data_IF_038983613726
#
_entry.id   IF_038983613726
#
_cell.length_a   1.000
_cell.length_b   1.000
_cell.length_c   1.000
_cell.angle_alpha   90.00
_cell.angle_beta   90.00
_cell.angle_gamma   90.00
#
_symmetry.space_group_name_H-M   'P 1'
#
loop_
_entity.id
_entity.type
_entity.pdbx_description
1 polymer ?
#
# COMPACT_ATOMS: atom_id res chain seq x y z
N UNK A 1 -50.90 -38.44 -2.65
CA UNK A 1 -49.44 -38.03 -2.77
C UNK A 1 -49.11 -37.09 -3.40
N UNK A 2 -48.33 -36.64 -1.62
CA UNK A 2 -47.48 -35.03 -1.90
C UNK A 2 -46.03 -35.09 -2.32
N UNK A 3 -45.46 -35.22 -3.44
CA UNK A 3 -44.18 -35.71 -3.30
C UNK A 3 -43.49 -33.99 -3.12
N UNK A 4 -43.38 -34.21 -1.58
CA UNK A 4 -41.63 -32.69 -1.37
C UNK A 4 -40.49 -33.24 -2.19
N UNK A 5 -40.69 -32.09 -3.22
CA UNK A 5 -39.38 -31.67 -4.24
C UNK A 5 -38.29 -31.35 -2.87
N UNK A 6 -37.20 -32.25 -2.21
CA UNK A 6 -36.27 -31.92 -1.60
C UNK A 6 -35.57 -30.66 -2.31
N UNK A 7 -35.25 -29.31 -2.13
CA UNK A 7 -34.56 -28.72 -2.99
C UNK A 7 -33.03 -28.91 -2.33
N UNK A 8 -32.28 -29.11 -3.35
CA UNK A 8 -30.47 -29.11 -2.87
C UNK A 8 -30.33 -27.99 -1.86
N UNK A 9 -30.27 -27.94 -0.78
CA UNK A 9 -29.90 -26.96 -0.18
C UNK A 9 -28.13 -27.04 0.62
N UNK A 10 -27.87 -26.17 -0.47
CA UNK A 10 -25.83 -26.48 -0.28
C UNK A 10 -25.82 -24.90 0.10
N UNK A 11 -25.13 -25.65 1.41
CA UNK A 11 -25.04 -24.67 3.07
C UNK A 11 -23.48 -24.45 2.46
N UNK A 12 -23.43 -23.51 1.79
CA UNK A 12 -22.16 -22.39 2.18
C UNK A 12 -21.79 -22.03 2.79
N UNK A 13 -21.06 -22.67 4.06
CA UNK A 13 -20.16 -22.73 4.71
C UNK A 13 -18.65 -22.05 4.84
N UNK A 14 -18.29 -21.16 6.03
CA UNK A 14 -17.10 -20.32 6.04
C UNK A 14 -16.36 -21.10 6.50
N UNK A 15 -14.95 -20.83 6.48
CA UNK A 15 -14.23 -22.05 7.42
C UNK A 15 -12.66 -21.40 6.41
N UNK A 16 -11.20 -21.79 7.77
CA UNK A 16 -10.53 -21.42 7.17
C UNK A 16 -9.73 -22.55 6.54
N UNK A 17 -8.56 -22.56 5.65
CA UNK A 17 -7.90 -23.13 4.52
C UNK A 17 -6.65 -23.99 5.74
N UNK A 18 -6.81 -25.28 6.14
CA UNK A 18 -5.32 -25.60 7.63
C UNK A 18 -4.38 -26.74 6.47
N UNK A 19 -5.24 -27.09 4.98
CA UNK A 19 -3.70 -28.45 4.26
C UNK A 19 -4.90 -27.82 2.75
N UNK A 20 -4.14 -28.26 1.76
CA UNK A 20 -4.14 -28.57 0.68
C UNK A 20 -3.65 -29.65 -0.07
N UNK A 21 -4.35 -30.72 -0.21
CA UNK A 21 -3.67 -31.68 -1.16
C UNK A 21 -4.38 -32.15 -2.33
N UNK A 22 -3.62 -31.96 -3.42
CA UNK A 22 -3.91 -32.33 -4.64
C UNK A 22 -5.12 -31.62 -4.88
N UNK A 23 -6.04 -32.20 -5.01
CA UNK A 23 -7.17 -31.52 -5.41
C UNK A 23 -8.46 -31.29 -4.56
N UNK A 24 -7.88 -31.82 -3.37
CA UNK A 24 -8.98 -31.85 -2.49
C UNK A 24 -8.31 -30.66 -1.16
N UNK A 25 -8.73 -29.90 -0.33
CA UNK A 25 -8.98 -28.77 0.30
C UNK A 25 -9.30 -29.34 1.93
N UNK A 26 -8.42 -29.27 2.80
CA UNK A 26 -8.96 -29.21 3.98
C UNK A 26 -9.26 -28.30 4.65
N UNK A 27 -10.29 -28.13 4.97
CA UNK A 27 -11.11 -26.69 5.47
C UNK A 27 -11.55 -27.24 7.33
N UNK A 28 -11.62 -26.18 8.12
CA UNK A 28 -11.66 -26.18 9.35
C UNK A 28 -12.94 -25.03 9.02
N UNK A 29 -14.15 -25.77 9.69
CA UNK A 29 -15.35 -24.63 9.30
C UNK A 29 -15.58 -24.02 10.49
N UNK A 30 -16.42 -22.70 10.48
CA UNK A 30 -15.98 -21.91 12.24
C UNK A 30 -17.23 -22.42 12.58
N UNK A 31 -18.33 -23.25 11.95
CA UNK A 31 -19.43 -24.05 12.95
C UNK A 31 -18.84 -24.69 13.94
N UNK A 32 -18.82 -24.61 15.50
CA UNK A 32 -18.50 -25.72 16.54
C UNK A 32 -19.36 -26.89 16.24
N UNK A 33 -20.29 -27.24 15.51
CA UNK A 33 -21.26 -28.28 15.37
C UNK A 33 -20.37 -28.84 14.11
N UNK A 34 -19.74 -29.07 13.75
CA UNK A 34 -19.18 -29.71 12.53
C UNK A 34 -17.74 -30.38 12.69
N UNK A 35 -17.54 -31.44 12.36
CA UNK A 35 -16.45 -32.16 12.17
C UNK A 35 -14.99 -31.36 11.87
N UNK A 36 -14.23 -31.39 12.80
CA UNK A 36 -12.58 -30.33 13.21
C UNK A 36 -11.94 -30.26 11.88
N UNK A 37 -12.42 -30.71 10.94
CA UNK A 37 -11.57 -30.26 9.33
C UNK A 37 -12.41 -31.61 8.59
N UNK A 38 -12.73 -31.18 6.96
CA UNK A 38 -13.30 -31.09 6.29
C UNK A 38 -13.04 -31.24 4.87
N UNK A 39 -12.74 -32.62 4.25
CA UNK A 39 -12.23 -32.39 2.85
C UNK A 39 -13.13 -31.77 1.92
N UNK A 40 -12.57 -30.84 1.21
CA UNK A 40 -13.50 -30.44 0.20
C UNK A 40 -12.85 -30.36 -0.89
N UNK A 41 -13.50 -31.10 -2.78
CA UNK A 41 -12.67 -30.70 -4.04
C UNK A 41 -12.34 -28.94 -3.92
N UNK A 42 -11.47 -28.10 -4.65
CA UNK A 42 -11.45 -27.23 -5.13
C UNK A 42 -12.40 -26.38 -6.01
N UNK A 43 -12.75 -27.63 -6.59
CA UNK A 43 -13.74 -27.28 -7.52
C UNK A 43 -15.37 -26.84 -6.93
N UNK A 44 -15.57 -27.20 -5.98
CA UNK A 44 -16.30 -26.97 -4.58
C UNK A 44 -16.53 -25.64 -4.09
N UNK A 45 -15.44 -25.18 -4.11
CA UNK A 45 -14.67 -24.16 -3.40
C UNK A 45 -14.80 -22.07 -3.94
N UNK A 46 -15.46 -21.41 -3.40
CA UNK A 46 -15.04 -19.66 -3.83
C UNK A 46 -14.61 -19.02 -2.48
N UNK A 47 -13.70 -18.59 -2.70
CA UNK A 47 -13.23 -17.71 -2.02
C UNK A 47 -14.18 -16.79 -1.44
N UNK A 48 -14.37 -16.27 -0.63
CA UNK A 48 -15.11 -15.53 0.46
C UNK A 48 -14.89 -14.47 0.46
N UNK A 49 -15.49 -13.54 0.87
CA UNK A 49 -15.10 -11.51 0.58
C UNK A 49 -16.07 -10.81 1.19
N UNK A 50 -15.80 -9.92 2.34
CA UNK A 50 -16.86 -8.84 3.19
C UNK A 50 -15.96 -7.54 2.41
N UNK A 51 -17.07 -6.31 2.32
CA UNK A 51 -16.41 -4.82 2.17
C UNK A 51 -16.11 -4.93 3.83
N UNK A 52 -14.77 -3.89 3.74
CA UNK A 52 -14.02 -3.94 4.79
C UNK A 52 -12.37 -4.72 4.55
N UNK A 53 -12.80 -5.81 3.88
CA UNK A 53 -11.20 -6.66 3.88
C UNK A 53 -10.74 -5.90 3.04
N UNK A 54 -9.07 -6.00 3.20
CA UNK A 54 -8.06 -5.50 2.80
C UNK A 54 -7.75 -6.93 1.83
N UNK A 55 -6.81 -6.59 0.73
CA UNK A 55 -6.88 -7.22 -0.46
C UNK A 55 -5.53 -6.75 -1.35
N UNK A 56 -5.10 -7.78 -1.93
CA UNK A 56 -3.56 -7.63 -2.93
C UNK A 56 -3.96 -8.01 -4.25
N UNK A 57 -3.95 -7.78 -4.88
CA UNK A 57 -3.98 -8.12 -6.33
C UNK A 57 -2.79 -8.78 -6.73
N UNK A 58 -3.03 -9.92 -6.94
CA UNK A 58 -1.38 -10.76 -7.16
C UNK A 58 -1.57 -11.10 -8.81
N UNK A 59 -2.90 -10.95 -9.40
CA UNK A 59 -2.53 -11.38 -11.11
C UNK A 59 -3.23 -10.32 -11.82
N UNK A 60 -3.42 -10.80 -12.83
CA UNK A 60 -3.76 -9.62 -13.81
C UNK A 60 -3.21 -8.11 -14.08
N UNK A 61 -4.26 -6.89 -15.06
CA UNK A 61 -3.70 -6.08 -15.53
C UNK A 61 -3.37 -5.16 -14.15
N UNK A 62 -3.85 -5.08 -13.13
CA UNK A 62 -3.73 -4.69 -12.03
C UNK A 62 -2.53 -4.75 -10.61
N UNK A 63 -2.25 -6.45 -11.46
CA UNK A 63 -0.69 -6.73 -10.35
C UNK A 63 -0.57 -5.57 -9.22
N UNK A 64 -0.21 -6.12 -8.23
CA UNK A 64 0.65 -5.26 -7.27
C UNK A 64 -0.02 -4.35 -6.44
N UNK A 65 -1.22 -3.62 -7.11
CA UNK A 65 -2.28 -3.02 -6.07
C UNK A 65 -2.73 -3.61 -5.10
N UNK A 66 -3.12 -2.38 -3.91
CA UNK A 66 -3.67 -3.24 -2.56
C UNK A 66 -5.01 -2.15 -2.58
N UNK A 67 -5.89 -2.61 -1.71
CA UNK A 67 -6.94 -1.74 -1.26
C UNK A 67 -8.00 -2.53 -0.41
N UNK A 68 -9.02 -1.57 -0.31
CA UNK A 68 -10.26 -1.96 0.74
C UNK A 68 -11.70 -2.36 -0.27
N UNK A 69 -11.80 -3.94 -0.24
CA UNK A 69 -13.15 -4.07 -0.99
C UNK A 69 -14.55 -3.34 -0.38
N UNK A 70 -14.99 -2.81 -1.04
CA UNK A 70 -16.39 -1.93 -0.73
C UNK A 70 -17.63 -2.16 -1.47
N UNK A 71 -17.39 -3.14 -2.65
CA UNK A 71 -18.64 -4.29 -2.84
C UNK A 71 -17.71 -5.42 -3.56
N UNK A 72 -18.63 -6.45 -3.36
CA UNK A 72 -18.77 -7.75 -3.70
C UNK A 72 -19.75 -7.95 -5.01
N UNK A 73 -19.76 -8.35 -5.96
CA UNK A 73 -20.56 -8.78 -6.97
C UNK A 73 -20.09 -10.14 -7.57
N UNK A 74 -20.81 -11.34 -7.28
CA UNK A 74 -20.50 -12.85 -7.75
C UNK A 74 -18.71 -12.86 -7.59
N UNK A 75 -18.57 -12.94 -8.25
CA UNK A 75 -16.94 -13.17 -8.65
C UNK A 75 -15.96 -12.37 -9.13
N UNK A 76 -16.67 -10.86 -8.78
CA UNK A 76 -16.02 -9.63 -9.37
C UNK A 76 -16.31 -8.68 -7.88
N UNK A 77 -14.66 -8.53 -7.09
CA UNK A 77 -14.65 -7.18 -6.45
C UNK A 77 -14.54 -5.94 -6.77
N UNK A 78 -15.10 -4.88 -6.39
CA UNK A 78 -15.06 -3.57 -6.23
C UNK A 78 -14.08 -3.15 -5.36
N UNK A 79 -12.98 -2.94 -5.12
CA UNK A 79 -11.63 -2.00 -4.33
C UNK A 79 -11.31 -0.90 -4.96
N UNK A 80 -11.16 -0.48 -3.55
CA UNK A 80 -11.09 0.98 -3.07
C UNK A 80 -9.02 1.07 -2.95
N UNK A 81 -9.03 2.20 -3.86
CA UNK A 81 -7.03 1.77 -3.99
C UNK A 81 -6.61 2.45 -2.76
N UNK A 82 -5.98 1.64 -2.24
CA UNK A 82 -4.93 2.56 -0.82
C UNK A 82 -3.96 3.59 -1.57
N UNK A 83 -3.74 3.49 -2.85
CA UNK A 83 -2.73 4.46 -3.59
C UNK A 83 -3.41 5.32 -4.68
N UNK A 84 -4.19 5.17 -5.27
CA UNK A 84 -4.75 6.02 -6.40
C UNK A 84 -6.09 6.46 -5.58
N UNK A 85 -6.51 6.50 -4.99
CA UNK A 85 -7.83 6.23 -3.99
C UNK A 85 -9.27 6.25 -5.06
N UNK A 86 -9.06 5.19 -6.45
CA UNK A 86 -9.67 5.10 -7.51
C UNK A 86 -10.40 3.93 -6.63
N UNK A 87 -11.26 3.22 -7.37
CA UNK A 87 -12.10 1.84 -7.96
C UNK A 87 -11.25 1.15 -8.73
N UNK A 88 -11.25 0.16 -8.69
CA UNK A 88 -10.86 -0.47 -8.86
C UNK A 88 -11.36 -2.09 -8.95
N UNK A 89 -11.58 -2.62 -10.53
CA UNK A 89 -12.18 -4.07 -10.36
C UNK A 89 -11.64 -4.88 -10.51
N UNK A 90 -11.61 -6.01 -9.85
CA UNK A 90 -10.93 -6.95 -10.44
C UNK A 90 -11.51 -8.11 -10.33
N UNK A 91 -11.32 -9.51 -10.45
CA UNK A 91 -11.72 -11.22 -10.46
C UNK A 91 -11.68 -11.17 -8.87
N UNK A 92 -12.29 -11.91 -8.19
CA UNK A 92 -11.78 -12.71 -6.68
C UNK A 92 -10.69 -13.63 -6.82
N UNK A 93 -10.69 -14.67 -8.06
CA UNK A 93 -9.59 -15.54 -7.87
C UNK A 93 -8.04 -14.71 -8.18
N UNK A 94 -8.03 -13.04 -8.69
CA UNK A 94 -7.00 -12.17 -8.66
C UNK A 94 -6.25 -11.78 -7.52
N UNK A 95 -7.54 -12.17 -6.16
CA UNK A 95 -6.72 -11.29 -5.20
C UNK A 95 -6.34 -12.23 -4.14
N UNK A 96 -5.72 -11.74 -3.41
CA UNK A 96 -5.04 -12.42 -1.68
C UNK A 96 -5.31 -11.54 -0.75
N UNK A 97 -6.27 -12.36 0.77
CA UNK A 97 -6.02 -10.99 1.58
C UNK A 97 -4.45 -10.71 2.01
N UNK A 98 -4.52 -9.77 2.70
CA UNK A 98 -3.58 -8.41 3.15
C UNK A 98 -3.92 -7.64 3.89
N UNK A 99 -2.94 -8.04 4.90
CA UNK A 99 -2.16 -7.46 6.39
C UNK A 99 -1.74 -6.02 5.98
N UNK A 100 -1.31 -5.57 4.37
CA UNK A 100 -0.48 -4.75 3.98
C UNK A 100 -1.85 -3.73 3.91
N UNK A 101 -1.41 -2.58 4.91
CA UNK A 101 -2.17 -1.12 4.80
C UNK A 101 -1.09 -0.64 4.24
N UNK A 102 -0.89 -0.15 2.38
CA UNK A 102 0.03 0.57 1.55
C UNK A 102 1.46 0.37 1.92
N UNK A 103 1.85 -1.15 2.02
CA UNK A 103 3.65 -1.46 2.03
C UNK A 103 3.60 -1.90 0.68
N UNK A 104 3.05 -1.82 -0.63
CA UNK A 104 3.26 -3.44 -1.63
C UNK A 104 4.54 -3.27 -1.88
N UNK A 105 5.41 -1.59 -1.94
CA UNK A 105 6.42 -1.58 -3.47
C UNK A 105 7.09 -0.19 -2.28
N UNK A 106 8.78 -1.21 -1.81
CA UNK A 106 9.23 -0.36 -0.96
C UNK A 106 10.49 0.49 -1.76
N UNK A 107 10.55 -0.14 -2.82
CA UNK A 107 11.81 0.14 -4.23
C UNK A 107 11.57 -0.27 -5.56
N UNK A 108 11.71 1.13 -6.18
CA UNK A 108 12.43 0.60 -7.46
C UNK A 108 13.88 0.68 -7.89
N UNK A 109 14.28 -0.27 -8.25
CA UNK A 109 15.47 -0.39 -8.28
C UNK A 109 16.50 -0.13 -7.36
N UNK A 110 17.55 0.56 -7.09
CA UNK A 110 18.22 1.26 -6.24
C UNK A 110 17.63 2.50 -5.68
N UNK A 111 16.71 3.26 -5.75
CA UNK A 111 15.48 4.14 -4.96
C UNK A 111 14.51 3.15 -4.19
N UNK A 112 14.62 3.92 -2.93
CA UNK A 112 13.74 3.30 -1.66
C UNK A 112 12.83 4.58 -1.59
N UNK A 113 12.03 4.68 -0.60
CA UNK A 113 11.25 5.30 0.51
C UNK A 113 12.15 6.19 0.91
N UNK A 114 11.58 7.72 1.29
CA UNK A 114 12.91 8.80 2.00
C UNK A 114 13.80 8.52 1.07
N UNK A 115 14.33 8.59 0.14
CA UNK A 115 15.74 8.80 -0.38
C UNK A 115 15.38 9.81 -1.05
N UNK A 116 16.52 11.27 -1.27
CA UNK A 116 16.23 12.35 -1.70
C UNK A 116 17.25 12.20 -3.27
N UNK A 117 16.47 12.61 -3.75
CA UNK A 117 17.02 12.80 -5.24
C UNK A 117 17.30 14.09 -6.15
N UNK A 118 17.44 14.24 -7.45
CA UNK A 118 17.95 15.01 -8.06
C UNK A 118 17.17 14.91 -9.33
N UNK A 119 15.92 15.76 -10.16
CA UNK A 119 15.72 14.66 -11.21
C UNK A 119 16.30 15.69 -12.53
N UNK A 120 16.02 15.53 -13.51
CA UNK A 120 16.38 15.79 -15.02
C UNK A 120 16.30 16.91 -15.03
N UNK A 121 15.16 18.08 -14.70
CA UNK A 121 14.67 19.29 -14.80
C UNK A 121 15.87 20.34 -13.59
N UNK A 122 17.00 19.78 -13.45
CA UNK A 122 16.93 20.54 -11.96
C UNK A 122 16.76 20.71 -10.69
N UNK A 123 15.23 20.28 -11.04
CA UNK A 123 14.33 19.94 -8.98
C UNK A 123 14.96 19.22 -8.47
N UNK A 124 14.68 19.14 -7.30
CA UNK A 124 15.27 17.75 -6.36
C UNK A 124 13.88 17.68 -5.03
N UNK A 125 13.67 16.76 -4.61
CA UNK A 125 12.71 16.07 -3.71
C UNK A 125 12.68 14.51 -3.21
N UNK A 126 12.21 14.61 -1.97
CA UNK A 126 12.23 13.33 -1.39
C UNK A 126 11.18 12.46 -2.03
N UNK A 127 11.44 10.82 -1.85
CA UNK A 127 10.06 10.09 -2.36
C UNK A 127 9.36 9.93 -1.00
N UNK A 128 7.92 9.92 -1.20
CA UNK A 128 7.36 9.96 -0.05
C UNK A 128 6.15 8.68 -0.15
N UNK A 129 6.49 8.66 -1.77
CA UNK A 129 5.64 7.29 -1.92
C UNK A 129 6.41 6.36 -2.92
N UNK A 130 6.31 5.09 -3.03
CA UNK A 130 6.67 4.36 -4.29
C UNK A 130 5.38 3.51 -4.99
N UNK A 131 5.36 3.48 -6.11
CA UNK A 131 3.88 3.26 -6.72
C UNK A 131 4.95 2.02 -7.62
N UNK A 132 4.34 1.37 -8.52
CA UNK A 132 4.14 -0.13 -9.33
C UNK A 132 5.57 0.58 -10.37
N UNK A 133 5.85 1.85 -11.23
CA UNK A 133 6.50 2.38 -11.96
C UNK A 133 6.60 3.62 -12.23
N UNK A 134 6.28 4.29 -10.69
CA UNK A 134 6.94 5.92 -10.23
C UNK A 134 6.87 6.14 -9.22
N UNK A 135 7.37 7.16 -9.02
CA UNK A 135 7.63 7.42 -7.35
C UNK A 135 6.17 8.49 -6.72
N UNK A 136 6.01 9.08 -5.83
CA UNK A 136 5.21 10.19 -5.14
C UNK A 136 6.89 10.97 -4.57
N UNK A 137 6.99 12.22 -5.15
CA UNK A 137 8.12 12.95 -4.94
C UNK A 137 7.48 14.06 -4.26
N UNK A 138 8.11 14.38 -2.83
CA UNK A 138 7.89 16.32 -2.55
C UNK A 138 9.03 17.13 -2.48
N UNK A 139 8.90 17.99 -3.56
CA UNK A 139 9.47 18.97 -3.84
C UNK A 139 9.79 19.51 -3.02
N UNK A 140 11.42 19.90 -3.38
CA UNK A 140 12.52 20.56 -2.61
C UNK A 140 11.79 22.43 -2.69
N UNK A 141 10.90 22.81 -2.81
CA UNK A 141 10.56 24.53 -2.90
C UNK A 141 9.66 24.97 -2.06
N UNK A 142 10.44 26.14 -1.79
CA UNK A 142 10.23 27.11 -0.52
C UNK A 142 8.83 27.79 -0.25
N UNK A 143 8.02 27.90 -1.23
CA UNK A 143 6.74 28.54 -1.66
C UNK A 143 5.78 27.79 -1.06
N UNK A 144 5.48 26.70 -1.76
CA UNK A 144 4.34 25.57 -1.02
C UNK A 144 4.68 24.47 -1.36
N UNK A 145 3.98 23.48 -0.17
CA UNK A 145 4.54 21.63 -0.46
C UNK A 145 3.76 21.52 -1.84
N UNK A 146 5.09 20.84 -2.81
CA UNK A 146 4.54 20.23 -3.98
C UNK A 146 4.57 18.69 -4.38
N UNK A 147 3.84 18.10 -4.27
CA UNK A 147 3.90 16.56 -4.74
C UNK A 147 3.44 16.26 -6.34
N UNK A 148 4.47 15.54 -6.70
CA UNK A 148 4.26 14.81 -8.09
C UNK A 148 4.89 13.66 -8.41
N UNK A 149 3.73 13.31 -9.54
CA UNK A 149 4.18 11.60 -10.11
C UNK A 149 5.62 11.48 -10.90
N UNK A 150 6.49 11.19 -10.34
CA UNK A 150 8.01 10.72 -11.11
C UNK A 150 8.01 9.57 -11.13
N UNK A 151 8.23 9.64 -13.00
CA UNK A 151 9.10 8.26 -13.30
C UNK A 151 10.37 8.33 -13.35
N UNK A 152 11.01 6.95 -13.30
CA UNK A 152 12.40 6.58 -12.89
C UNK A 152 13.25 6.80 -13.92
N UNK A 153 12.70 7.28 -15.07
CA UNK A 153 13.46 7.71 -16.35
C UNK A 153 13.49 9.77 -16.09
N UNK A 154 12.87 10.39 -15.27
CA UNK A 154 13.06 11.72 -15.01
C UNK A 154 13.96 11.64 -13.77
N UNK A 155 14.50 10.61 -12.92
CA UNK A 155 15.56 10.90 -11.99
C UNK A 155 17.22 10.89 -12.71
N UNK A 156 17.87 12.14 -12.32
CA UNK A 156 18.86 12.08 -12.46
C UNK A 156 20.14 11.76 -11.77
N UNK A 157 19.93 11.52 -10.21
CA UNK A 157 20.71 10.59 -9.19
C UNK A 157 20.05 10.35 -8.10
N UNK A 158 20.58 9.93 -7.12
CA UNK A 158 20.55 9.95 -5.75
C UNK A 158 21.26 10.83 -5.27
N UNK A 159 20.42 11.84 -3.69
CA UNK A 159 21.68 12.97 -3.72
C UNK A 159 21.80 11.96 -2.32
N UNK A 160 23.19 12.19 -1.79
CA UNK A 160 23.77 12.05 -0.46
C UNK A 160 25.00 12.96 0.53
N UNK A 161 24.54 14.13 -0.32
CA UNK A 161 25.66 15.00 0.63
C UNK A 161 25.19 15.84 1.89
N UNK A 162 26.35 16.23 2.71
CA UNK A 162 26.40 16.49 4.33
C UNK A 162 26.49 18.22 3.43
N UNK A 163 25.15 19.03 4.17
CA UNK A 163 25.00 19.98 3.97
C UNK A 163 25.65 20.62 5.71
N UNK A 164 25.93 22.37 5.18
CA UNK A 164 25.87 23.39 6.26
C UNK A 164 24.97 24.19 6.29
N UNK A 165 23.72 23.64 7.96
CA UNK A 165 22.84 24.79 7.33
C UNK A 165 23.19 25.33 9.09
N UNK A 166 22.84 26.48 9.23
CA UNK A 166 22.60 27.17 10.15
C UNK A 166 21.20 27.92 10.57
N UNK A 167 20.98 27.50 11.91
CA UNK A 167 19.45 28.64 12.58
C UNK A 167 19.67 29.40 12.45
N UNK A 168 18.59 30.30 12.93
CA UNK A 168 18.60 31.56 13.20
C UNK A 168 19.43 32.05 14.15
N UNK A 169 19.78 31.54 15.27
CA UNK A 169 20.32 31.75 16.17
C UNK A 169 22.48 31.37 15.87
N UNK A 170 22.48 31.04 14.53
CA UNK A 170 23.80 30.61 14.25
C UNK A 170 24.49 29.09 14.81
N UNK A 171 23.00 28.41 15.65
CA UNK A 171 23.95 26.90 15.50
C UNK A 171 23.87 26.13 14.05
N UNK A 172 25.05 25.21 13.97
CA UNK A 172 25.25 24.19 13.57
C UNK A 172 23.76 23.36 13.13
N UNK A 173 23.40 23.46 12.29
CA UNK A 173 21.83 22.15 12.03
C UNK A 173 22.52 21.13 11.12
N UNK A 174 22.34 19.73 11.80
CA UNK A 174 22.31 18.73 10.83
C UNK A 174 21.21 17.54 11.01
N UNK A 175 21.48 16.70 9.55
CA UNK A 175 20.56 15.64 9.67
C UNK A 175 20.37 14.97 10.82
N UNK A 176 19.11 14.38 11.42
CA UNK A 176 18.85 13.90 12.90
C UNK A 176 18.57 15.19 13.75
N UNK A 177 19.36 16.26 14.06
CA UNK A 177 18.70 17.14 14.55
C UNK A 177 17.31 16.96 14.56
N UNK A 178 16.61 17.85 16.28
CA UNK A 178 15.33 17.54 16.28
C UNK A 178 15.04 19.39 16.20
N UNK A 179 14.17 19.74 15.17
CA UNK A 179 14.00 21.13 15.01
C UNK A 179 12.75 21.83 15.06
N UNK A 180 12.35 22.98 15.31
CA UNK A 180 11.27 23.16 16.03
C UNK A 180 10.97 24.16 14.89
N UNK A 181 9.85 24.57 14.05
CA UNK A 181 9.48 25.49 12.90
C UNK A 181 8.97 26.43 13.68
N UNK A 182 9.68 27.75 13.57
CA UNK A 182 9.06 28.91 13.93
C UNK A 182 7.83 29.83 12.97
N UNK A 183 8.05 29.49 12.00
CA UNK A 183 7.32 30.65 11.25
C UNK A 183 6.26 29.58 9.68
N UNK A 184 5.65 29.78 9.00
CA UNK A 184 5.19 28.81 7.37
C UNK A 184 4.12 28.05 7.88
N UNK A 185 4.12 27.01 7.13
CA UNK A 185 2.79 26.17 7.33
C UNK A 185 2.98 25.20 8.49
N UNK A 186 3.75 24.90 8.72
CA UNK A 186 4.18 23.54 9.40
C UNK A 186 4.86 24.43 10.69
N UNK A 187 4.57 25.26 11.15
CA UNK A 187 4.99 26.27 12.36
C UNK A 187 4.15 25.76 13.81
N UNK A 188 4.94 25.77 14.53
CA UNK A 188 4.55 25.00 15.63
C UNK A 188 5.31 23.35 15.98
N UNK A 189 5.61 22.77 14.62
CA UNK A 189 5.57 21.44 14.86
C UNK A 189 7.25 21.17 14.98
N UNK A 190 7.77 20.00 15.78
CA UNK A 190 9.08 19.62 16.54
C UNK A 190 9.10 18.43 16.26
N UNK A 191 10.35 18.12 14.76
CA UNK A 191 10.18 17.03 14.16
C UNK A 191 11.97 17.02 14.08
N UNK A 192 12.37 15.37 13.44
CA UNK A 192 13.89 14.94 13.12
C UNK A 192 14.24 15.47 12.11
N UNK A 193 15.04 16.41 11.31
CA UNK A 193 15.51 16.48 10.23
C UNK A 193 15.93 15.25 9.82
N UNK A 194 15.51 15.15 8.19
CA UNK A 194 15.59 13.47 7.53
C UNK A 194 16.54 14.35 6.48
N UNK A 195 16.47 15.20 5.82
CA UNK A 195 17.14 15.60 4.46
C UNK A 195 17.62 17.37 4.92
N UNK A 196 18.70 17.76 4.16
CA UNK A 196 18.62 19.02 4.09
C UNK A 196 19.59 19.12 2.71
N UNK A 197 18.68 19.57 1.99
CA UNK A 197 19.58 20.35 0.36
C UNK A 197 19.04 21.85 0.33
N UNK A 198 20.17 22.57 -0.66
CA UNK A 198 20.06 24.11 -1.21
C UNK A 198 19.46 24.69 0.43
N UNK A 199 19.55 24.83 1.14
CA UNK A 199 18.87 25.63 2.09
C UNK A 199 17.49 25.18 2.36
N UNK A 200 16.62 23.95 1.73
CA UNK A 200 15.45 23.21 1.96
C UNK A 200 15.54 22.64 3.27
N UNK A 201 14.80 22.16 4.18
CA UNK A 201 15.00 21.15 5.37
C UNK A 201 13.92 20.22 5.09
N UNK A 202 14.05 18.72 4.97
CA UNK A 202 12.83 18.08 4.74
C UNK A 202 12.31 17.39 6.42
N UNK A 203 11.46 17.56 6.96
CA UNK A 203 11.25 16.80 8.54
C UNK A 203 10.31 15.56 8.30
N UNK A 204 10.40 14.50 8.99
CA UNK A 204 9.72 13.50 9.41
C UNK A 204 9.32 13.57 10.99
N UNK A 205 7.56 12.65 10.51
CA UNK A 205 7.20 12.54 11.77
C UNK A 205 6.63 11.32 11.67
#
# INVERSE_FOLDING_TARGET
MNSKSFGHLEIMEKGWVEKVEEENVHIRPEMKCLPKTVAINETELCKYFEPGNHMKVVSGTKKGATGMVVKVEQHVLTILSNTTKEHIRVFADNVVESFEVATGITKIRDYELHNLMLLDNNCFGVIIRVESEAFQVLKGVLERPEVSLVKLREIKCKLHEKFNLQDKYKNHVSVKDVVRILEGPCKGKQDPIEHIYKGVVFVYD
#
